data_IF_925338169229
#
_entry.id   IF_925338169229
#
_cell.length_a   1.000
_cell.length_b   1.000
_cell.length_c   1.000
_cell.angle_alpha   90.00
_cell.angle_beta   90.00
_cell.angle_gamma   90.00
#
_symmetry.space_group_name_H-M   'P 1'
#
loop_
_entity.id
_entity.type
_entity.pdbx_description
1 polymer ?
#
# COMPACT_ATOMS: atom_id res chain seq x y z
N UNK A 1 4.51 12.35 -6.08
CA UNK A 1 5.96 12.12 -5.39
C UNK A 1 6.67 11.21 -5.60
N UNK A 2 7.63 11.21 -4.97
CA UNK A 2 8.74 10.40 -5.41
C UNK A 2 8.39 8.95 -4.99
N UNK A 3 8.44 7.55 -5.39
CA UNK A 3 8.23 6.05 -4.30
C UNK A 3 9.32 6.10 -3.37
N UNK A 4 10.22 6.55 -3.31
CA UNK A 4 11.01 6.12 -2.07
C UNK A 4 11.19 7.12 -1.20
N UNK A 5 10.40 8.67 -1.24
CA UNK A 5 9.48 9.27 -0.04
C UNK A 5 8.52 8.68 0.42
N UNK A 6 7.84 7.91 -0.53
CA UNK A 6 6.79 7.43 0.30
C UNK A 6 6.87 6.20 1.11
N UNK A 7 7.67 5.45 0.41
CA UNK A 7 8.55 4.44 1.13
C UNK A 7 8.98 4.54 2.06
N UNK A 8 9.68 5.77 2.13
CA UNK A 8 10.73 6.05 3.66
C UNK A 8 9.63 6.66 4.61
N UNK A 9 8.64 7.12 4.15
CA UNK A 9 7.39 7.63 5.37
C UNK A 9 6.71 6.74 5.77
N UNK A 10 6.20 5.68 5.07
CA UNK A 10 5.52 4.16 5.93
C UNK A 10 6.06 3.60 6.98
N UNK A 11 7.88 3.58 6.00
CA UNK A 11 8.78 2.60 7.16
C UNK A 11 8.95 3.72 8.48
N UNK A 12 8.69 4.85 8.19
CA UNK A 12 8.59 5.80 9.84
C UNK A 12 7.58 6.16 10.75
N UNK A 13 6.09 5.91 9.76
CA UNK A 13 5.01 5.46 10.64
C UNK A 13 4.84 4.66 11.06
N UNK A 14 5.14 3.26 10.40
CA UNK A 14 5.27 2.15 10.86
C UNK A 14 6.70 1.26 10.96
N UNK A 15 7.16 1.95 12.19
CA UNK A 15 8.78 0.96 12.93
C UNK A 15 8.11 -0.85 13.28
N UNK A 16 7.39 -1.20 13.14
CA UNK A 16 7.46 -2.33 13.50
C UNK A 16 7.07 -3.59 11.60
N UNK A 17 7.27 -2.42 10.98
CA UNK A 17 7.18 -3.01 9.38
C UNK A 17 8.66 -3.38 8.73
N UNK A 18 8.80 -4.35 8.51
CA UNK A 18 10.20 -4.29 7.32
C UNK A 18 10.07 -4.02 6.05
N UNK A 19 10.65 -3.68 5.08
CA UNK A 19 10.35 -3.47 3.68
C UNK A 19 10.02 -5.04 2.93
N UNK A 20 10.15 -5.54 3.41
CA UNK A 20 9.45 -6.96 2.67
C UNK A 20 7.98 -6.97 3.03
N UNK A 21 7.98 -7.00 4.20
CA UNK A 21 6.09 -6.56 4.83
C UNK A 21 5.36 -5.89 4.08
N UNK A 22 6.31 -4.64 3.77
CA UNK A 22 5.72 -3.92 3.17
C UNK A 22 5.51 -3.97 1.84
N UNK A 23 6.92 -4.51 0.67
CA UNK A 23 6.10 -4.95 -0.23
C UNK A 23 5.12 -5.95 -0.35
N UNK A 24 4.34 -6.63 0.66
CA UNK A 24 3.90 -8.14 0.06
C UNK A 24 2.28 -6.83 0.91
N UNK A 25 2.17 -6.22 1.54
CA UNK A 25 1.27 -4.81 1.55
C UNK A 25 0.56 -4.19 0.59
N UNK A 26 1.63 -3.79 -0.16
CA UNK A 26 1.23 -2.77 -1.18
C UNK A 26 0.89 -3.77 -2.66
N UNK A 27 1.63 -5.26 -2.90
CA UNK A 27 1.32 -6.46 -3.68
C UNK A 27 -0.22 -6.89 -3.63
N UNK A 28 -0.79 -7.24 -2.01
CA UNK A 28 -2.09 -7.21 -1.77
C UNK A 28 -3.25 -6.28 -2.21
N UNK A 29 -2.79 -4.89 -1.77
CA UNK A 29 -3.64 -3.85 -1.89
C UNK A 29 -3.79 -3.32 -3.67
N UNK A 30 -2.76 -3.77 -4.29
CA UNK A 30 -2.53 -3.51 -5.92
C UNK A 30 -3.59 -4.98 -6.67
N UNK A 31 -3.48 -6.20 -5.84
CA UNK A 31 -4.39 -6.98 -6.34
C UNK A 31 -5.76 -6.72 -6.33
N UNK A 32 -5.96 -6.12 -4.85
CA UNK A 32 -7.76 -5.43 -5.11
C UNK A 32 -7.86 -4.39 -5.66
N UNK A 33 -7.20 -3.23 -6.20
CA UNK A 33 -7.48 -2.68 -7.04
C UNK A 33 -7.58 -2.91 -8.29
N UNK A 34 -6.64 -3.62 -8.83
CA UNK A 34 -6.89 -4.43 -10.12
C UNK A 34 -8.45 -5.62 -10.21
N UNK A 35 -8.58 -6.30 -9.10
CA UNK A 35 -10.17 -6.41 -8.88
C UNK A 35 -11.23 -5.69 -9.09
N UNK A 36 -10.84 -4.34 -8.94
CA UNK A 36 -11.93 -3.33 -9.05
C UNK A 36 -12.53 -2.96 -7.70
N UNK A 37 -11.81 -3.00 -6.69
CA UNK A 37 -11.83 -2.63 -5.46
C UNK A 37 -11.83 -1.08 -5.15
N UNK A 38 -12.60 0.33 -4.66
CA UNK A 38 -12.68 1.44 -5.21
C UNK A 38 -11.52 1.86 -4.77
N UNK A 39 -10.46 3.02 -5.13
CA UNK A 39 -9.28 3.40 -4.52
C UNK A 39 -9.59 4.61 -3.45
N UNK A 40 -9.39 4.96 -2.25
CA UNK A 40 -9.81 5.31 -1.11
C UNK A 40 -8.94 6.90 -1.44
N UNK A 41 -8.05 7.08 -2.53
CA UNK A 41 -7.75 8.04 -2.71
C UNK A 41 -8.53 9.43 -3.28
N UNK A 42 -8.84 10.37 -3.05
CA UNK A 42 -9.24 11.56 -3.79
C UNK A 42 -8.55 12.44 -5.07
N UNK A 43 -8.10 11.41 -5.43
CA UNK A 43 -7.58 11.65 -6.94
C UNK A 43 -7.82 11.11 -8.40
N UNK A 44 -7.66 11.86 -9.51
CA UNK A 44 -7.60 11.46 -10.66
C UNK A 44 -6.59 10.25 -10.98
N UNK A 45 -6.98 8.75 -10.53
CA UNK A 45 -6.35 7.42 -10.54
C UNK A 45 -6.04 7.03 -11.94
N UNK A 46 -6.93 7.26 -12.82
CA UNK A 46 -6.84 6.72 -14.29
C UNK A 46 -5.44 6.51 -14.92
N UNK A 47 -4.89 7.68 -14.48
CA UNK A 47 -3.13 7.61 -15.24
C UNK A 47 -1.83 7.07 -14.41
N UNK A 48 -2.61 6.54 -12.47
CA UNK A 48 -1.79 6.26 -12.02
C UNK A 48 -1.66 4.34 -11.84
N UNK A 49 0.21 3.24 -11.70
CA UNK A 49 -0.66 2.51 -11.79
C UNK A 49 -0.74 1.95 -10.58
N UNK A 50 -1.37 0.40 -10.69
CA UNK A 50 -2.41 0.02 -9.00
C UNK A 50 -1.47 0.14 -8.34
N UNK A 51 0.26 -0.35 -8.64
CA UNK A 51 1.38 -0.09 -7.35
C UNK A 51 1.13 1.42 -6.88
N UNK A 52 1.61 2.04 -7.61
CA UNK A 52 1.96 3.38 -6.95
C UNK A 52 0.75 4.01 -6.33
N UNK A 53 -0.39 3.73 -6.73
CA UNK A 53 -2.12 4.19 -5.83
C UNK A 53 -1.47 3.14 -4.50
N UNK A 54 -1.64 2.17 -4.41
CA UNK A 54 -1.50 1.01 -3.24
C UNK A 54 -0.63 1.90 -2.37
N UNK A 55 0.73 2.32 -2.97
CA UNK A 55 1.82 3.12 -2.01
C UNK A 55 1.50 4.31 -1.40
N UNK A 56 0.54 5.20 -2.23
CA UNK A 56 -0.01 6.08 -1.80
C UNK A 56 -1.15 6.08 -0.74
N UNK A 57 -1.66 4.91 -0.90
CA UNK A 57 -2.97 4.59 0.09
C UNK A 57 -2.44 3.97 1.85
N UNK A 58 -1.51 3.32 1.39
CA UNK A 58 -0.60 3.19 2.70
C UNK A 58 0.02 4.10 3.34
N UNK A 59 0.95 5.10 2.28
CA UNK A 59 1.96 6.24 3.00
C UNK A 59 0.97 7.49 3.29
N UNK A 60 -0.43 7.72 2.84
CA UNK A 60 -1.59 8.60 3.53
C UNK A 60 -2.49 7.75 4.63
N UNK A 61 -1.79 6.78 5.32
CA UNK A 61 -2.99 5.79 5.73
C UNK A 61 -4.18 5.73 5.86
N UNK A 62 -4.88 5.94 4.17
CA UNK A 62 -6.20 5.50 4.23
C UNK A 62 -6.57 4.17 4.70
N UNK A 63 -5.51 2.98 4.62
CA UNK A 63 -4.74 1.70 4.81
C UNK A 63 -3.85 1.22 5.60
N UNK A 64 -4.34 0.44 6.37
CA UNK A 64 -3.46 0.34 7.54
C UNK A 64 -3.43 -1.46 7.51
N UNK A 65 -1.89 -2.10 7.36
CA UNK A 65 -1.79 -3.15 7.64
C UNK A 65 -1.66 -3.67 9.00
N UNK A 66 -2.71 -4.34 9.20
CA UNK A 66 -3.22 -4.45 10.92
C UNK A 66 -2.00 -6.01 11.19
N UNK A 67 -1.54 -6.28 10.41
CA UNK A 67 -0.48 -7.68 10.93
C UNK A 67 -0.63 -8.79 9.59
N UNK A 68 0.20 -9.63 9.82
CA UNK A 68 0.24 -10.53 8.76
C UNK A 68 -0.39 -11.97 9.05
N UNK A 69 -0.94 -13.05 8.56
CA UNK A 69 -1.47 -14.19 9.10
C UNK A 69 -0.83 -15.37 8.16
N UNK A 70 -0.27 -16.18 9.11
CA UNK A 70 -0.38 -17.82 7.97
C UNK A 70 -1.39 -17.97 7.06
N UNK A 71 -1.49 -18.29 6.08
CA UNK A 71 -2.92 -19.13 5.22
C UNK A 71 -2.83 -20.57 5.27
N UNK A 72 -1.44 -20.89 5.37
CA UNK A 72 -1.59 -22.74 5.54
C UNK A 72 -2.17 -23.26 7.23
N UNK A 73 -3.91 -22.93 7.10
CA UNK A 73 -4.81 -24.31 8.39
C UNK A 73 -5.44 -24.49 7.61
#
# INVERSE_FOLDING_TARGET
MKVEELTAKVLKDHPNMDRYQLAIAVAKRCDELENGAPSKLNVNTSNIKSADLALMEIAEGLITVKGFTDKEK
#
